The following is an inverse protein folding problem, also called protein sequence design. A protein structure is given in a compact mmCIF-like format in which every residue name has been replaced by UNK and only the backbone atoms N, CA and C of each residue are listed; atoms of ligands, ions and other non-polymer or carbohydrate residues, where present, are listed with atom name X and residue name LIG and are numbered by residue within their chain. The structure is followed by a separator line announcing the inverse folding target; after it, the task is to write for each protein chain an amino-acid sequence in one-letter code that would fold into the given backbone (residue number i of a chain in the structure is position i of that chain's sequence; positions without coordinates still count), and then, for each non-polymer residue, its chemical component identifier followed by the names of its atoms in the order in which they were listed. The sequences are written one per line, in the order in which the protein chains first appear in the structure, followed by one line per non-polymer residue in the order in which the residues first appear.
data_IF_817560502559
#
_entry.id   IF_817560502559
#
_cell.length_a   1.000
_cell.length_b   1.000
_cell.length_c   1.000
_cell.angle_alpha   90.00
_cell.angle_beta   90.00
_cell.angle_gamma   90.00
#
_symmetry.space_group_name_H-M   'P 1'
#
loop_
_entity.id
_entity.type
_entity.pdbx_description
1 polymer ?
#
# COMPACT_ATOMS: atom_id res chain seq x y z
N UNK A 1 12.78 31.33 39.87
CA UNK A 1 12.75 31.77 38.48
C UNK A 1 11.33 31.17 38.07
N UNK A 2 10.31 31.42 38.47
CA UNK A 2 8.97 30.85 38.19
C UNK A 2 8.75 31.27 36.51
N UNK A 3 8.47 30.08 35.95
CA UNK A 3 7.87 29.96 34.78
C UNK A 3 6.61 29.73 34.73
N UNK A 4 6.02 30.89 33.86
CA UNK A 4 4.90 30.85 33.81
C UNK A 4 3.61 30.34 33.63
N UNK A 5 2.76 29.59 34.17
CA UNK A 5 1.59 28.31 33.62
C UNK A 5 1.80 28.12 32.58
N UNK A 6 2.67 27.29 31.61
CA UNK A 6 2.30 27.42 30.32
C UNK A 6 1.24 26.41 29.94
N UNK A 7 0.47 26.83 28.83
CA UNK A 7 -1.17 26.61 28.81
C UNK A 7 -0.68 25.22 27.46
N UNK A 8 -1.90 24.00 28.16
CA UNK A 8 -1.57 22.76 26.87
C UNK A 8 -0.71 22.78 26.28
N UNK A 9 0.28 22.05 25.37
CA UNK A 9 0.43 22.49 24.21
C UNK A 9 0.21 22.56 23.01
N UNK A 10 -1.39 21.57 23.28
CA UNK A 10 -2.24 21.61 22.57
C UNK A 10 -3.14 23.03 21.61
N UNK A 11 -3.25 24.12 22.75
CA UNK A 11 -4.12 24.57 22.57
C UNK A 11 -3.45 26.20 21.57
N UNK A 12 -2.76 26.04 21.15
CA UNK A 12 -2.20 27.19 20.62
C UNK A 12 -2.39 27.24 18.74
N UNK A 13 -3.51 27.42 18.47
CA UNK A 13 -4.06 27.46 17.72
C UNK A 13 -3.84 28.43 16.32
N UNK A 14 -2.45 28.50 15.98
CA UNK A 14 -1.40 29.05 15.00
C UNK A 14 -0.47 30.40 15.24
N UNK A 15 0.10 30.70 14.10
CA UNK A 15 1.49 31.89 14.26
C UNK A 15 1.06 33.01 14.99
N UNK A 16 0.19 33.49 14.91
CA UNK A 16 -0.58 35.00 15.82
C UNK A 16 -0.99 34.59 17.10
N UNK A 17 -1.24 33.53 17.32
CA UNK A 17 -1.54 33.33 18.89
C UNK A 17 -0.15 32.63 19.40
N UNK A 18 0.81 32.18 18.96
CA UNK A 18 2.19 32.04 19.18
C UNK A 18 3.27 33.42 19.76
N UNK A 19 3.15 34.51 18.80
CA UNK A 19 3.80 35.67 18.87
C UNK A 19 3.05 36.74 19.58
N UNK A 20 1.91 36.62 19.81
CA UNK A 20 1.43 37.30 21.10
C UNK A 20 1.53 37.16 22.58
N UNK A 21 1.97 36.13 22.77
CA UNK A 21 2.62 35.48 24.08
C UNK A 21 4.10 36.32 24.12
N UNK A 22 4.61 36.65 23.37
CA UNK A 22 6.21 37.19 23.64
C UNK A 22 7.35 36.65 23.78
N UNK A 23 8.32 36.80 23.64
CA UNK A 23 9.78 36.60 23.08
C UNK A 23 10.02 34.98 24.06
N UNK A 24 9.76 35.21 25.63
CA UNK A 24 10.19 34.35 26.97
C UNK A 24 8.99 33.33 26.38
N UNK A 25 7.95 33.84 26.14
CA UNK A 25 6.74 32.27 26.37
C UNK A 25 7.80 31.64 24.47
N UNK A 26 8.06 32.35 23.89
CA UNK A 26 8.37 31.61 22.51
C UNK A 26 9.60 30.94 22.46
N UNK A 27 10.81 31.25 23.74
CA UNK A 27 12.06 30.68 24.00
C UNK A 27 11.71 28.98 24.51
N UNK A 28 10.51 29.51 25.66
CA UNK A 28 10.70 28.15 26.52
C UNK A 28 9.75 27.15 25.45
N UNK A 29 9.02 27.74 24.33
CA UNK A 29 8.08 26.87 23.77
C UNK A 29 9.17 26.18 23.00
N UNK A 30 10.22 26.72 22.35
CA UNK A 30 11.22 26.06 21.65
C UNK A 30 12.04 25.49 22.28
N UNK A 31 12.56 25.45 23.18
CA UNK A 31 13.41 23.96 24.47
C UNK A 31 12.10 23.32 24.47
N UNK A 32 10.93 23.45 24.35
CA UNK A 32 10.01 22.18 25.13
C UNK A 32 10.05 21.14 23.63
N UNK A 33 10.18 22.27 22.74
CA UNK A 33 10.07 21.02 21.18
C UNK A 33 11.00 20.55 20.93
N UNK A 34 12.13 21.30 21.34
CA UNK A 34 13.50 20.82 21.12
C UNK A 34 14.10 19.72 21.78
N UNK A 35 13.31 19.06 23.36
CA UNK A 35 13.51 18.38 24.26
C UNK A 35 12.65 16.83 23.85
N UNK A 36 11.17 17.03 22.87
CA UNK A 36 10.14 16.30 22.62
C UNK A 36 11.29 15.91 21.30
N UNK A 37 11.86 16.20 20.49
CA UNK A 37 12.36 15.88 19.32
C UNK A 37 13.61 15.12 19.55
N UNK A 38 14.61 15.50 21.00
CA UNK A 38 15.12 14.16 21.18
C UNK A 38 15.09 12.78 21.64
N UNK A 39 14.12 13.36 22.33
CA UNK A 39 13.13 12.16 23.21
C UNK A 39 12.64 11.24 21.98
N UNK A 40 11.81 11.48 20.87
CA UNK A 40 11.96 10.89 19.86
C UNK A 40 12.36 10.07 19.09
N UNK A 41 14.02 10.86 19.07
CA UNK A 41 14.89 10.23 18.72
C UNK A 41 15.52 9.17 19.43
N UNK A 42 15.42 8.95 20.46
CA UNK A 42 16.10 8.41 21.73
C UNK A 42 15.40 7.34 21.47
N UNK A 43 14.20 7.81 21.82
CA UNK A 43 12.81 6.30 21.61
C UNK A 43 13.05 5.62 20.33
N UNK A 44 13.60 5.80 19.10
CA UNK A 44 13.04 5.63 18.33
C UNK A 44 15.08 4.57 17.53
N UNK A 45 15.36 5.72 18.22
CA UNK A 45 17.48 4.88 18.36
C UNK A 45 17.43 3.30 19.04
N UNK A 46 16.85 3.95 20.29
CA UNK A 46 16.83 2.60 21.48
C UNK A 46 15.57 1.16 20.75
N UNK A 47 14.78 1.48 20.33
CA UNK A 47 13.50 0.12 19.78
C UNK A 47 14.35 -0.83 19.33
N UNK A 48 15.71 -0.83 18.22
CA UNK A 48 16.05 -1.79 17.93
C UNK A 48 17.03 -2.67 18.44
N UNK A 49 16.89 -2.52 20.13
CA UNK A 49 17.52 -3.26 21.15
C UNK A 49 19.39 -3.01 21.07
N UNK A 50 19.26 -1.68 21.08
CA UNK A 50 20.76 -1.17 20.88
C UNK A 50 21.03 -1.56 22.09
N UNK A 51 22.28 -2.30 22.14
CA UNK A 51 23.25 -2.52 23.76
C UNK A 51 24.44 -2.35 23.67
N UNK A 52 25.26 -2.00 24.81
CA UNK A 52 27.10 -1.62 24.11
C UNK A 52 27.28 -2.70 23.75
N UNK A 53 27.31 -3.78 23.62
CA UNK A 53 27.82 -4.99 23.01
C UNK A 53 27.88 -5.24 21.13
N UNK A 54 26.33 -4.55 20.67
CA UNK A 54 26.14 -4.18 19.78
C UNK A 54 25.81 -3.12 18.87
N UNK A 55 26.55 -1.92 19.75
CA UNK A 55 26.32 -0.44 19.07
C UNK A 55 27.94 0.01 18.52
N UNK A 56 29.27 -0.78 18.71
CA UNK A 56 30.60 -0.75 18.59
C UNK A 56 30.69 -0.08 17.17
N UNK A 57 29.62 0.21 16.10
CA UNK A 57 29.59 0.55 14.68
C UNK A 57 29.32 2.11 14.64
N UNK A 58 28.84 2.31 15.83
CA UNK A 58 28.54 4.00 15.46
C UNK A 58 29.73 4.41 16.34
N UNK A 59 30.13 5.69 15.81
CA UNK A 59 31.61 6.58 16.75
C UNK A 59 30.49 7.37 17.39
N UNK A 60 31.10 8.39 18.72
CA UNK A 60 30.52 9.21 18.98
C UNK A 60 30.71 10.82 17.84
N UNK A 61 31.40 10.55 17.18
CA UNK A 61 31.77 11.81 16.12
C UNK A 61 30.32 11.20 15.19
N UNK A 62 29.83 10.18 15.04
CA UNK A 62 28.96 10.21 14.00
C UNK A 62 27.72 10.05 14.83
N UNK A 63 27.37 10.03 15.99
CA UNK A 63 26.20 9.92 17.03
C UNK A 63 26.14 12.05 17.31
N UNK A 64 27.41 12.63 17.49
CA UNK A 64 27.25 13.93 17.25
C UNK A 64 26.65 14.58 15.99
N UNK A 65 27.62 14.31 14.93
CA UNK A 65 27.50 15.07 13.85
C UNK A 65 25.22 14.44 13.60
N UNK A 66 25.13 13.61 14.16
CA UNK A 66 23.83 13.09 13.52
C UNK A 66 22.27 14.14 14.50
N UNK A 67 23.35 14.17 15.66
CA UNK A 67 22.55 15.56 17.06
C UNK A 67 22.30 16.69 16.01
N UNK A 68 23.46 17.10 15.63
CA UNK A 68 23.61 18.14 15.21
C UNK A 68 22.87 18.45 13.64
N UNK A 69 22.50 16.95 12.99
CA UNK A 69 21.60 17.49 12.01
C UNK A 69 20.14 17.47 12.33
N UNK A 70 19.92 16.95 13.11
CA UNK A 70 18.35 16.86 14.14
C UNK A 70 18.33 18.19 14.80
N UNK A 71 19.42 18.82 15.58
CA UNK A 71 18.91 20.15 16.06
C UNK A 71 18.44 21.32 15.25
N UNK A 72 19.40 21.09 13.79
CA UNK A 72 19.34 22.07 12.51
C UNK A 72 18.11 21.96 12.02
N UNK A 73 17.29 21.10 11.99
CA UNK A 73 16.76 20.48 11.20
C UNK A 73 14.84 21.05 11.33
N UNK A 74 14.64 21.64 10.46
CA UNK A 74 13.00 22.48 10.37
C UNK A 74 12.02 21.51 10.67
N UNK A 75 11.90 20.17 10.04
CA UNK A 75 10.89 18.75 10.36
C UNK A 75 11.33 18.27 11.77
N UNK A 76 10.29 18.15 12.10
CA UNK A 76 10.09 17.67 13.50
C UNK A 76 9.88 16.08 13.24
N UNK A 77 8.93 15.51 12.18
CA UNK A 77 9.02 14.23 11.50
C UNK A 77 10.10 13.34 11.40
N UNK A 78 11.36 14.37 11.06
CA UNK A 78 12.61 13.52 11.00
C UNK A 78 13.14 13.27 11.87
N UNK A 79 12.43 13.59 13.60
CA UNK A 79 13.51 13.27 14.91
C UNK A 79 13.36 11.47 14.89
N UNK A 80 12.56 10.62 14.56
CA UNK A 80 12.41 9.75 14.66
C UNK A 80 13.01 8.77 13.48
N UNK A 81 12.91 9.29 12.11
CA UNK A 81 14.17 8.89 11.47
C UNK A 81 15.51 8.75 11.38
N UNK A 82 15.80 9.79 11.63
CA UNK A 82 17.12 10.13 12.30
C UNK A 82 17.56 9.00 13.02
N UNK A 83 16.67 8.80 14.54
CA UNK A 83 17.05 7.99 15.45
C UNK A 83 16.91 6.50 15.04
N UNK A 84 15.95 5.92 13.91
CA UNK A 84 15.80 5.07 13.00
C UNK A 84 17.28 4.38 12.13
N UNK A 85 17.89 5.35 11.86
CA UNK A 85 19.11 5.94 11.34
C UNK A 85 20.39 5.18 12.66
N UNK A 86 20.50 5.88 13.37
CA UNK A 86 21.07 5.58 14.40
C UNK A 86 21.17 4.21 14.76
N UNK A 87 20.00 3.78 15.07
CA UNK A 87 19.73 2.31 15.78
C UNK A 87 20.07 1.26 14.45
N UNK A 88 20.27 1.46 12.92
CA UNK A 88 21.12 0.97 11.92
C UNK A 88 22.20 0.75 11.85
N UNK A 89 22.62 1.93 12.02
CA UNK A 89 23.91 2.26 12.10
C UNK A 89 24.46 1.49 13.33
N UNK A 90 24.65 1.61 14.85
CA UNK A 90 24.99 1.10 15.27
C UNK A 90 24.71 -0.45 15.59
N UNK A 91 24.01 -0.65 15.37
CA UNK A 91 23.55 -2.25 15.46
C UNK A 91 24.31 -2.51 13.99
N UNK A 92 24.87 -1.89 13.05
CA UNK A 92 25.51 -2.71 12.41
C UNK A 92 25.24 -2.66 10.65
N UNK A 93 23.78 -2.94 10.60
CA UNK A 93 23.23 -2.90 9.62
C UNK A 93 23.61 -2.12 8.30
N UNK A 94 23.81 -0.65 8.60
CA UNK A 94 24.53 -0.14 8.12
C UNK A 94 25.70 -0.03 7.46
N UNK A 95 26.39 -0.21 6.34
CA UNK A 95 27.98 -0.65 6.00
C UNK A 95 28.81 1.17 6.75
N UNK A 96 29.95 0.59 6.76
CA UNK A 96 30.80 1.60 7.73
C UNK A 96 30.87 2.86 6.41
N UNK A 97 31.07 2.92 5.78
CA UNK A 97 31.81 3.70 4.10
C UNK A 97 29.83 4.25 4.06
N UNK A 98 29.09 3.99 4.35
CA UNK A 98 27.70 4.36 3.90
C UNK A 98 27.56 5.61 5.23
N UNK A 99 27.65 5.47 6.32
CA UNK A 99 27.08 6.39 7.74
C UNK A 99 27.10 7.52 6.98
N UNK A 100 27.81 8.19 7.09
CA UNK A 100 28.29 9.61 6.62
C UNK A 100 27.56 9.87 5.49
N UNK A 101 27.50 9.37 4.63
CA UNK A 101 26.43 9.27 3.17
C UNK A 101 25.02 9.62 3.76
N UNK A 102 24.43 8.95 4.57
CA UNK A 102 22.97 8.21 4.91
C UNK A 102 22.58 10.07 5.60
N UNK A 103 23.31 10.12 6.74
CA UNK A 103 23.50 11.43 7.72
C UNK A 103 23.46 12.50 7.01
N UNK A 104 24.13 12.95 5.92
CA UNK A 104 24.11 14.01 4.69
C UNK A 104 22.92 13.97 3.93
N UNK A 105 22.56 12.70 3.39
CA UNK A 105 21.30 12.77 2.77
C UNK A 105 20.01 12.62 3.20
N UNK A 106 19.97 12.12 4.57
CA UNK A 106 18.80 12.43 5.44
C UNK A 106 18.50 14.30 5.47
N UNK A 107 19.91 14.46 6.48
CA UNK A 107 19.49 15.88 6.41
C UNK A 107 19.19 17.28 5.55
N UNK A 108 19.69 16.61 4.22
CA UNK A 108 19.20 17.79 3.07
C UNK A 108 18.14 17.16 2.45
N UNK A 109 17.41 16.10 2.82
CA UNK A 109 15.93 15.64 2.29
C UNK A 109 14.78 16.09 3.55
N UNK A 110 13.95 16.63 2.25
CA UNK A 110 13.14 16.63 3.11
C UNK A 110 11.90 15.18 3.72
N UNK A 111 11.16 15.52 4.66
CA UNK A 111 10.52 14.73 5.20
C UNK A 111 9.52 14.10 4.12
N UNK A 112 8.83 14.73 3.23
CA UNK A 112 7.85 14.00 2.06
C UNK A 112 8.47 13.21 0.80
N UNK A 113 10.09 13.95 1.13
CA UNK A 113 10.78 12.81 0.14
C UNK A 113 11.73 12.08 0.50
N UNK A 114 11.73 11.87 1.90
CA UNK A 114 12.29 10.43 2.64
C UNK A 114 10.89 9.58 2.53
N UNK A 115 9.55 10.31 2.81
CA UNK A 115 8.33 9.31 2.46
C UNK A 115 7.97 8.60 0.91
N UNK A 116 8.68 9.55 0.19
CA UNK A 116 8.48 9.08 -1.19
C UNK A 116 9.36 7.77 -1.43
N UNK A 117 10.37 8.05 -1.02
CA UNK A 117 11.59 6.59 -0.95
C UNK A 117 11.18 5.75 -0.53
N UNK A 118 10.44 5.48 0.71
CA UNK A 118 9.50 4.84 1.11
C UNK A 118 8.63 4.11 0.31
N UNK A 119 7.72 4.94 0.11
CA UNK A 119 6.48 4.45 -0.60
C UNK A 119 6.79 3.54 -1.79
N UNK A 120 8.03 4.41 -2.77
CA UNK A 120 8.95 3.50 -3.88
C UNK A 120 9.46 2.45 -3.53
N UNK A 121 9.60 2.03 -2.53
CA UNK A 121 10.54 1.07 -1.69
C UNK A 121 9.65 -0.51 -1.88
N UNK A 122 8.15 0.46 -1.26
CA UNK A 122 6.98 -0.41 -0.63
C UNK A 122 6.20 -0.93 -2.26
N UNK A 123 6.29 0.03 -3.04
CA UNK A 123 5.64 -0.01 -4.97
C UNK A 123 6.32 -1.26 -4.81
N UNK A 124 7.68 -1.22 -4.84
CA UNK A 124 8.66 -2.38 -5.78
C UNK A 124 8.29 -3.55 -5.66
N UNK A 125 8.01 -4.07 -3.82
CA UNK A 125 7.85 -5.44 -3.29
C UNK A 125 6.35 -5.37 -3.20
N UNK A 126 5.46 -4.97 -3.55
CA UNK A 126 3.91 -5.43 -2.96
C UNK A 126 3.22 -5.24 -4.43
N UNK A 127 2.31 -5.61 -4.83
CA UNK A 127 0.80 -5.60 -5.39
C UNK A 127 0.31 -4.49 -5.01
N UNK A 128 0.49 -3.04 -5.23
CA UNK A 128 -0.05 -1.98 -4.61
C UNK A 128 -1.28 -1.55 -5.89
N UNK A 129 -2.67 -1.70 -5.32
CA UNK A 129 -3.66 -0.67 -6.33
C UNK A 129 -3.19 0.85 -6.31
N UNK A 130 -3.34 0.93 -7.34
CA UNK A 130 -3.08 2.22 -7.96
C UNK A 130 -4.19 3.16 -7.85
N UNK A 131 -5.51 2.96 -7.50
CA UNK A 131 -6.55 3.47 -7.04
C UNK A 131 -7.30 3.44 -8.65
N UNK A 132 -6.57 3.19 -9.70
CA UNK A 132 -7.54 3.52 -11.36
C UNK A 132 -6.50 2.85 -12.23
N UNK A 133 -7.37 1.88 -13.59
CA UNK A 133 -6.88 0.73 -14.04
C UNK A 133 -6.20 -0.29 -13.16
N UNK A 134 -6.35 -1.45 -14.25
CA UNK A 134 -5.63 -2.78 -13.89
C UNK A 134 -4.30 -3.28 -13.76
N UNK A 135 -3.79 -2.16 -13.14
CA UNK A 135 -2.05 -2.21 -12.76
C UNK A 135 -1.88 -2.16 -11.64
N UNK A 136 -0.18 -2.33 -11.37
CA UNK A 136 -0.19 -2.15 -10.04
C UNK A 136 0.78 -0.66 -9.91
N UNK A 137 0.70 -0.05 -8.62
CA UNK A 137 1.25 1.56 -8.38
C UNK A 137 2.13 1.12 -9.00
N UNK A 138 3.20 2.51 -9.97
CA UNK A 138 4.39 2.25 -10.74
C UNK A 138 5.38 3.00 -9.94
N UNK A 139 6.36 2.58 -9.10
CA UNK A 139 7.18 3.25 -8.35
C UNK A 139 8.07 4.35 -8.67
N UNK A 140 8.26 4.40 -9.80
CA UNK A 140 8.63 5.18 -11.03
C UNK A 140 8.22 6.45 -11.39
N UNK A 141 7.00 6.26 -10.69
CA UNK A 141 5.92 7.65 -10.91
C UNK A 141 5.85 8.75 -10.13
N UNK A 142 5.92 7.67 -8.43
CA UNK A 142 6.88 8.24 -7.35
C UNK A 142 7.56 8.56 -6.85
N UNK A 143 8.74 8.33 -7.83
CA UNK A 143 9.88 9.44 -8.02
C UNK A 143 9.73 10.23 -8.82
N UNK A 144 9.03 10.70 -9.58
CA UNK A 144 9.13 11.58 -10.52
C UNK A 144 10.15 11.39 -11.75
N UNK A 145 10.04 9.71 -12.15
CA UNK A 145 11.28 9.49 -13.53
C UNK A 145 10.58 9.22 -14.71
N UNK A 146 8.91 9.83 -14.78
CA UNK A 146 8.58 9.87 -15.50
C UNK A 146 8.26 11.45 -16.38
N UNK A 147 8.50 11.80 -17.25
CA UNK A 147 8.45 13.44 -17.62
C UNK A 147 9.77 14.27 -17.63
N UNK A 148 9.46 15.55 -17.34
CA UNK A 148 10.86 16.57 -16.61
C UNK A 148 11.07 16.23 -15.34
N UNK A 149 12.10 16.31 -15.04
CA UNK A 149 13.01 16.29 -14.06
C UNK A 149 12.23 17.66 -13.13
N UNK A 150 12.04 17.15 -11.87
CA UNK A 150 11.17 17.82 -10.87
C UNK A 150 12.68 17.95 -9.76
N UNK A 151 12.32 18.82 -8.93
CA UNK A 151 12.83 18.95 -7.82
C UNK A 151 13.21 18.19 -6.90
N UNK A 152 13.28 17.16 -6.51
CA UNK A 152 12.48 15.42 -6.29
C UNK A 152 13.86 14.96 -6.66
N UNK A 153 13.16 14.66 -7.97
CA UNK A 153 14.32 13.59 -8.79
C UNK A 153 15.75 13.94 -8.67
N UNK A 154 16.20 15.42 -9.21
CA UNK A 154 18.12 15.96 -8.66
C UNK A 154 18.05 15.68 -7.29
N UNK A 155 17.54 16.14 -6.38
CA UNK A 155 18.23 15.34 -5.07
C UNK A 155 18.20 14.25 -4.84
N UNK A 156 17.41 13.44 -5.48
CA UNK A 156 17.13 11.80 -5.54
C UNK A 156 18.64 11.37 -5.96
N UNK A 157 18.93 12.05 -6.84
CA UNK A 157 19.78 11.60 -8.04
C UNK A 157 21.26 12.14 -7.77
N UNK A 158 21.52 13.31 -7.03
CA UNK A 158 22.42 13.88 -6.15
C UNK A 158 23.19 13.03 -5.28
N UNK A 159 22.33 12.18 -4.23
CA UNK A 159 22.46 11.14 -3.46
C UNK A 159 22.61 10.00 -4.15
N UNK A 160 22.27 9.46 -5.59
CA UNK A 160 23.04 8.28 -5.80
C UNK A 160 21.45 7.16 -5.18
N UNK A 161 20.42 7.53 -4.79
CA UNK A 161 19.41 6.89 -4.24
C UNK A 161 18.07 6.21 -5.48
N UNK A 162 18.07 6.92 -6.42
CA UNK A 162 17.89 6.56 -7.94
C UNK A 162 18.53 5.93 -8.62
N UNK A 163 18.12 5.65 -9.86
CA UNK A 163 18.94 5.38 -11.24
C UNK A 163 17.89 5.53 -11.95
N UNK A 164 17.98 5.66 -13.33
CA UNK A 164 17.22 5.61 -14.60
C UNK A 164 15.81 4.37 -14.62
N UNK A 165 16.43 3.46 -13.65
CA UNK A 165 15.41 2.27 -13.16
C UNK A 165 14.41 2.39 -11.78
N UNK A 166 14.77 3.48 -11.03
CA UNK A 166 14.12 3.16 -10.31
C UNK A 166 14.49 3.80 -8.45
N UNK A 167 14.31 3.04 -7.53
CA UNK A 167 15.44 2.60 -6.49
C UNK A 167 17.04 2.52 -7.23
N UNK A 168 17.45 3.26 -6.49
CA UNK A 168 19.05 2.36 -6.71
C UNK A 168 19.06 1.09 -5.51
N UNK A 169 20.66 0.46 -5.50
CA UNK A 169 20.82 -0.16 -4.46
C UNK A 169 21.03 0.76 -3.33
N UNK A 170 21.61 1.96 -3.36
CA UNK A 170 22.29 2.45 -2.34
C UNK A 170 20.81 2.98 -1.64
N UNK A 171 19.61 3.92 -2.65
CA UNK A 171 18.74 4.16 -2.37
C UNK A 171 17.51 3.15 -1.51
N UNK A 172 17.76 1.32 -1.66
CA UNK A 172 17.20 0.44 -1.12
C UNK A 172 17.72 0.24 0.05
N UNK A 173 18.83 0.40 0.36
CA UNK A 173 19.63 0.55 1.78
C UNK A 173 19.74 1.48 3.24
N UNK A 174 19.09 2.71 2.13
CA UNK A 174 18.98 3.94 3.14
C UNK A 174 17.74 4.00 3.38
N UNK A 175 16.22 3.25 2.84
CA UNK A 175 15.25 3.52 3.57
C UNK A 175 15.10 2.61 4.21
N UNK A 176 15.11 1.10 3.93
CA UNK A 176 15.72 0.40 5.32
C UNK A 176 16.39 0.54 6.32
N UNK A 177 17.94 1.24 6.17
CA UNK A 177 18.38 1.83 7.99
C UNK A 177 17.14 2.69 8.30
N UNK A 178 16.14 3.81 7.27
CA UNK A 178 15.58 5.05 8.11
C UNK A 178 14.18 4.53 8.46
N UNK A 179 13.53 2.97 8.42
CA UNK A 179 12.46 2.70 8.50
C UNK A 179 12.73 1.67 9.40
N UNK A 180 11.62 1.12 10.48
CA UNK A 180 11.58 -0.36 11.00
C UNK A 180 10.63 -1.53 9.87
N UNK A 181 10.95 -2.40 10.42
CA UNK A 181 10.37 -3.67 9.09
C UNK A 181 8.76 -3.37 8.90
N UNK A 182 7.70 -2.80 9.93
CA UNK A 182 6.52 -2.63 10.10
C UNK A 182 6.08 -1.33 9.65
N UNK A 183 6.94 -0.07 9.63
CA UNK A 183 6.72 1.06 9.01
C UNK A 183 7.15 0.57 7.40
N UNK A 184 7.52 -0.34 6.67
CA UNK A 184 7.83 -0.72 5.43
C UNK A 184 6.58 -1.61 5.20
N UNK A 185 5.22 -1.69 5.77
CA UNK A 185 4.19 -2.43 4.91
C UNK A 185 3.39 -1.34 4.46
N UNK A 186 2.56 -1.94 3.63
CA UNK A 186 1.59 -1.08 2.67
C UNK A 186 1.02 -0.31 3.52
N UNK A 187 0.26 -0.75 4.48
CA UNK A 187 -1.06 -0.07 5.74
C UNK A 187 0.01 0.72 6.21
N UNK A 188 1.09 0.72 6.99
CA UNK A 188 1.69 1.64 6.98
C UNK A 188 1.67 3.82 6.29
N UNK A 189 1.79 3.43 5.35
CA UNK A 189 1.80 4.49 4.27
C UNK A 189 0.47 4.70 3.94
N UNK A 190 -0.65 4.31 3.98
CA UNK A 190 -2.20 3.98 3.61
C UNK A 190 -2.36 3.32 2.42
N UNK A 191 -1.65 2.74 1.65
CA UNK A 191 -1.64 1.86 0.47
C UNK A 191 -2.45 0.90 0.97
N UNK A 192 -3.36 0.35 -0.29
CA UNK A 192 -4.05 -1.14 0.28
C UNK A 192 -3.40 -1.14 -1.50
N UNK A 193 -3.13 -2.96 -1.09
CA UNK A 193 -2.84 -4.34 -2.11
C UNK A 193 -3.76 -4.18 -2.98
N UNK A 194 -3.67 -5.44 -3.89
CA UNK A 194 -4.85 -5.96 -4.66
C UNK A 194 -4.70 -7.37 -4.01
N UNK A 195 -5.98 -7.82 -3.37
CA UNK A 195 -5.98 -9.14 -3.44
C UNK A 195 -5.12 -10.30 -3.72
N UNK A 196 -4.83 -11.18 -3.07
CA UNK A 196 -4.40 -12.76 -3.38
C UNK A 196 -4.86 -13.53 -4.24
N UNK A 197 -6.10 -13.16 -4.50
CA UNK A 197 -6.95 -14.10 -5.45
C UNK A 197 -7.95 -13.07 -6.25
N UNK A 198 -8.57 -13.52 -7.26
CA UNK A 198 -9.55 -12.82 -8.35
C UNK A 198 -10.61 -13.56 -8.48
N UNK A 199 -11.72 -12.96 -9.01
CA UNK A 199 -12.97 -12.91 -9.91
C UNK A 199 -12.99 -13.68 -10.94
N UNK A 200 -13.45 -14.57 -11.84
CA UNK A 200 -13.69 -14.10 -12.88
C UNK A 200 -15.00 -14.89 -13.14
N UNK A 201 -15.79 -14.36 -14.03
CA UNK A 201 -17.31 -14.00 -14.67
C UNK A 201 -16.85 -14.88 -15.83
N UNK A 202 -17.49 -16.08 -15.99
CA UNK A 202 -18.17 -16.77 -17.32
C UNK A 202 -19.01 -16.38 -17.72
N UNK A 203 -19.75 -15.79 -18.82
CA UNK A 203 -20.87 -15.09 -19.34
C UNK A 203 -21.26 -15.76 -20.70
N UNK A 204 -22.39 -16.12 -21.03
CA UNK A 204 -22.71 -16.80 -22.12
C UNK A 204 -23.63 -15.56 -22.99
N UNK A 205 -23.97 -14.05 -22.14
CA UNK A 205 -24.99 -13.95 -22.50
C UNK A 205 -24.50 -12.40 -22.38
N UNK A 206 -22.76 -11.96 -22.88
CA UNK A 206 -22.78 -10.62 -22.44
C UNK A 206 -22.88 -9.35 -23.18
N UNK A 207 -23.99 -9.31 -24.02
CA UNK A 207 -24.67 -8.77 -25.05
C UNK A 207 -26.03 -8.40 -24.42
N UNK A 208 -26.55 -9.20 -23.30
CA UNK A 208 -27.70 -8.95 -22.57
C UNK A 208 -27.44 -7.51 -21.52
N UNK A 209 -28.79 -6.51 -21.91
CA UNK A 209 -28.23 -5.68 -21.31
C UNK A 209 -28.66 -5.98 -19.44
N UNK A 210 -28.74 -6.50 -19.08
CA UNK A 210 -28.88 -7.03 -17.50
C UNK A 210 -27.58 -7.85 -16.86
N UNK A 211 -27.21 -8.32 -17.96
CA UNK A 211 -25.53 -9.05 -17.33
C UNK A 211 -25.11 -8.37 -17.65
N UNK A 212 -24.67 -7.33 -18.72
CA UNK A 212 -24.02 -6.50 -18.69
C UNK A 212 -23.52 -4.93 -17.80
N UNK A 213 -24.75 -4.75 -17.56
CA UNK A 213 -25.29 -3.83 -16.05
C UNK A 213 -24.65 -4.63 -15.05
N UNK A 214 -24.89 -5.84 -14.99
CA UNK A 214 -24.06 -6.51 -13.96
C UNK A 214 -22.65 -6.55 -13.84
N UNK A 215 -21.95 -6.88 -14.92
CA UNK A 215 -21.13 -7.48 -15.25
C UNK A 215 -19.64 -5.74 -14.77
N UNK A 216 -20.64 -4.89 -14.95
CA UNK A 216 -19.70 -3.25 -14.85
C UNK A 216 -19.73 -2.78 -13.61
N UNK A 217 -21.08 -2.99 -12.62
CA UNK A 217 -21.15 -2.99 -11.65
C UNK A 217 -20.45 -3.99 -10.79
N UNK A 218 -20.32 -5.12 -11.11
CA UNK A 218 -19.50 -6.41 -10.14
C UNK A 218 -17.88 -5.85 -10.81
N UNK A 219 -17.34 -5.28 -11.47
CA UNK A 219 -15.68 -4.71 -11.96
C UNK A 219 -15.64 -3.25 -11.23
N UNK A 220 -16.77 -2.72 -10.85
CA UNK A 220 -16.75 -1.20 -10.14
C UNK A 220 -16.15 -1.12 -9.12
N UNK A 221 -17.30 -2.74 -8.15
CA UNK A 221 -17.24 -2.71 -6.35
C UNK A 221 -15.90 -3.51 -6.25
N UNK A 222 -16.09 -4.43 -7.15
CA UNK A 222 -14.56 -5.19 -7.08
C UNK A 222 -13.36 -4.14 -6.79
N UNK A 223 -13.38 -3.52 -8.01
CA UNK A 223 -11.92 -2.76 -8.35
C UNK A 223 -11.94 -1.72 -7.03
N UNK A 224 -13.02 -0.85 -6.40
CA UNK A 224 -12.70 -0.18 -5.80
C UNK A 224 -12.75 -0.88 -4.37
N UNK A 225 -12.59 -2.57 -4.37
CA UNK A 225 -12.43 -3.12 -3.16
C UNK A 225 -10.92 -3.58 -3.35
N UNK A 226 -10.14 -3.28 -4.56
CA UNK A 226 -8.82 -3.42 -4.85
C UNK A 226 -9.29 -5.75 -5.25
N UNK A 227 -10.17 -5.72 -5.84
CA UNK A 227 -10.34 -7.25 -6.20
C UNK A 227 -10.22 -6.83 -7.81
N UNK A 228 -9.12 -7.56 -8.57
CA UNK A 228 -9.26 -8.05 -10.06
C UNK A 228 -10.42 -9.06 -10.46
N UNK A 229 -11.39 -8.48 -11.27
CA UNK A 229 -12.30 -9.06 -11.87
C UNK A 229 -12.04 -9.07 -13.33
N UNK A 230 -12.32 -10.29 -13.72
CA UNK A 230 -11.94 -10.73 -15.04
C UNK A 230 -13.24 -10.90 -15.14
N UNK A 231 -13.51 -11.11 -16.80
CA UNK A 231 -14.81 -11.47 -17.70
C UNK A 231 -14.44 -11.90 -18.73
N UNK A 232 -15.11 -13.46 -19.10
CA UNK A 232 -14.77 -14.01 -20.62
C UNK A 232 -16.12 -14.45 -20.68
N UNK A 233 -15.96 -14.78 -22.07
CA UNK A 233 -17.59 -15.47 -23.10
C UNK A 233 -17.06 -16.85 -22.90
N UNK A 234 -18.16 -17.55 -22.23
CA UNK A 234 -17.66 -18.93 -22.70
C UNK A 234 -18.10 -19.62 -24.07
N UNK A 235 -17.88 -18.88 -24.86
CA UNK A 235 -18.11 -18.73 -26.55
C UNK A 235 -16.86 -19.92 -27.06
N UNK A 236 -16.74 -21.31 -27.67
CA UNK A 236 -16.22 -21.77 -28.08
C UNK A 236 -14.37 -21.35 -28.29
N UNK A 237 -13.52 -22.61 -27.88
CA UNK A 237 -12.49 -22.72 -28.45
C UNK A 237 -10.62 -22.20 -27.27
N UNK A 238 -11.02 -21.45 -26.64
CA UNK A 238 -9.70 -21.01 -26.25
C UNK A 238 -9.94 -20.97 -25.08
N UNK A 239 -10.13 -22.14 -24.24
CA UNK A 239 -10.03 -22.36 -22.54
C UNK A 239 -8.46 -21.87 -21.68
N UNK A 240 -7.46 -22.27 -22.44
CA UNK A 240 -6.15 -21.93 -22.07
C UNK A 240 -5.38 -21.02 -21.47
N UNK A 241 -6.64 -19.67 -21.89
CA UNK A 241 -5.59 -18.38 -21.75
C UNK A 241 -6.13 -17.15 -21.00
N UNK A 242 -7.26 -18.12 -20.12
CA UNK A 242 -8.15 -16.79 -19.17
C UNK A 242 -7.70 -16.98 -17.76
N UNK A 243 -7.16 -17.62 -17.44
CA UNK A 243 -6.46 -18.21 -15.86
C UNK A 243 -5.54 -17.74 -15.41
N UNK A 244 -4.73 -16.62 -14.84
CA UNK A 244 -3.70 -16.34 -14.59
C UNK A 244 -3.59 -17.10 -13.54
N UNK A 245 -2.41 -17.15 -12.47
CA UNK A 245 -1.76 -18.22 -11.36
C UNK A 245 -2.83 -17.45 -9.96
N UNK A 246 -2.67 -17.74 -9.47
CA UNK A 246 -3.74 -17.53 -8.25
C UNK A 246 -5.03 -18.08 -7.99
N UNK A 247 -5.65 -18.35 -6.45
CA UNK A 247 -6.52 -18.67 -5.72
C UNK A 247 -7.87 -17.66 -6.98
N UNK A 248 -8.50 -18.51 -7.39
CA UNK A 248 -10.02 -18.01 -8.26
C UNK A 248 -11.35 -18.25 -7.74
N UNK A 249 -12.25 -17.41 -7.57
CA UNK A 249 -13.75 -17.36 -7.44
C UNK A 249 -13.99 -17.38 -9.34
N UNK A 250 -14.97 -18.17 -9.35
CA UNK A 250 -15.69 -18.44 -10.36
C UNK A 250 -17.03 -18.04 -10.34
N UNK A 251 -17.63 -17.15 -11.09
CA UNK A 251 -19.23 -16.87 -11.31
C UNK A 251 -19.47 -17.45 -12.42
N UNK A 252 -20.62 -17.96 -12.66
CA UNK A 252 -21.30 -18.31 -13.76
C UNK A 252 -22.74 -17.45 -14.14
N UNK A 253 -22.46 -16.45 -14.86
CA UNK A 253 -23.41 -14.99 -14.90
C UNK A 253 -24.54 -15.61 -15.96
N UNK A 254 -25.83 -15.26 -16.08
CA UNK A 254 -26.28 -15.84 -17.25
C UNK A 254 -28.23 -15.61 -16.88
N UNK A 255 -28.54 -14.66 -18.19
CA UNK A 255 -30.14 -15.08 -18.11
C UNK A 255 -30.80 -16.18 -18.41
N UNK A 256 -30.20 -17.09 -19.26
CA UNK A 256 -30.43 -18.89 -19.63
C UNK A 256 -29.76 -19.45 -19.17
N UNK A 257 -29.74 -20.11 -17.57
CA UNK A 257 -28.95 -21.44 -17.46
C UNK A 257 -28.77 -22.54 -18.19
N UNK A 258 -29.69 -22.75 -19.13
CA UNK A 258 -29.37 -23.92 -19.71
C UNK A 258 -28.68 -23.64 -21.34
N UNK A 259 -28.21 -22.48 -21.71
CA UNK A 259 -27.10 -22.34 -22.24
C UNK A 259 -25.56 -22.93 -21.81
N UNK A 260 -25.41 -22.45 -20.42
CA UNK A 260 -24.36 -23.69 -19.57
C UNK A 260 -24.73 -25.06 -19.80
N UNK A 261 -25.54 -25.41 -19.90
CA UNK A 261 -25.54 -27.01 -20.41
C UNK A 261 -24.92 -27.74 -21.29
N UNK A 262 -25.22 -26.84 -22.56
CA UNK A 262 -24.68 -27.20 -23.86
C UNK A 262 -23.11 -26.88 -23.86
N UNK A 263 -22.62 -26.12 -23.30
CA UNK A 263 -20.70 -26.05 -23.00
C UNK A 263 -20.52 -26.59 -21.91
N UNK A 264 -21.15 -27.24 -21.00
CA UNK A 264 -21.00 -27.43 -19.67
C UNK A 264 -19.57 -28.67 -19.77
N UNK A 265 -19.03 -29.09 -20.51
CA UNK A 265 -17.83 -30.06 -20.57
C UNK A 265 -16.79 -28.55 -20.44
N UNK A 266 -16.62 -27.77 -21.28
CA UNK A 266 -15.47 -26.57 -21.16
C UNK A 266 -15.91 -25.67 -19.75
N UNK A 267 -17.00 -25.69 -19.56
CA UNK A 267 -17.16 -24.59 -18.03
C UNK A 267 -16.84 -25.59 -16.84
N UNK A 268 -17.09 -26.89 -16.63
CA UNK A 268 -16.34 -27.88 -15.83
C UNK A 268 -14.94 -27.84 -16.10
N UNK A 269 -14.11 -27.59 -17.31
CA UNK A 269 -12.41 -27.84 -17.51
C UNK A 269 -12.18 -26.48 -16.54
N UNK A 270 -12.93 -25.30 -17.00
CA UNK A 270 -12.93 -23.80 -16.62
C UNK A 270 -12.60 -24.06 -14.63
N UNK A 271 -13.57 -24.60 -14.12
CA UNK A 271 -13.96 -24.51 -12.53
C UNK A 271 -13.21 -25.85 -11.90
N UNK A 272 -12.57 -26.80 -12.73
CA UNK A 272 -12.05 -27.67 -12.34
C UNK A 272 -10.60 -27.26 -11.69
N UNK A 273 -11.06 -27.87 -9.97
CA UNK A 273 -9.59 -27.20 -9.09
C UNK A 273 -10.00 -25.95 -8.96
N UNK A 274 -10.73 -25.30 -8.91
CA UNK A 274 -11.07 -23.96 -8.36
C UNK A 274 -11.24 -23.65 -6.65
N UNK A 275 -11.32 -22.70 -6.43
CA UNK A 275 -11.43 -22.47 -4.34
C UNK A 275 -13.25 -22.44 -4.69
N UNK A 276 -13.95 -21.73 -5.28
CA UNK A 276 -15.39 -22.02 -4.97
C UNK A 276 -16.10 -21.50 -6.38
N UNK A 277 -16.66 -21.83 -6.61
CA UNK A 277 -18.03 -21.70 -8.32
C UNK A 277 -19.20 -21.38 -7.68
N UNK A 278 -19.86 -20.11 -8.36
CA UNK A 278 -21.42 -19.06 -7.73
C UNK A 278 -21.96 -18.90 -9.34
N UNK A 279 -22.96 -19.61 -9.09
CA UNK A 279 -24.19 -19.40 -10.13
C UNK A 279 -24.90 -17.90 -10.00
N UNK A 280 -24.63 -16.83 -10.85
CA UNK A 280 -25.39 -15.70 -10.88
C UNK A 280 -26.25 -15.89 -11.85
N UNK A 281 -27.92 -15.51 -11.25
CA UNK A 281 -28.67 -15.62 -12.68
C UNK A 281 -29.59 -13.73 -12.50
N UNK A 282 -29.67 -13.63 -13.53
CA UNK A 282 -30.76 -12.16 -13.49
C UNK A 282 -32.02 -12.56 -13.95
N UNK A 283 -32.35 -13.96 -14.42
CA UNK A 283 -33.44 -14.11 -14.50
C UNK A 283 -34.22 -15.16 -13.30
N UNK A 284 -34.10 -14.86 -12.42
CA UNK A 284 -34.50 -16.17 -11.17
C UNK A 284 -35.77 -17.23 -11.00
N UNK A 285 -36.30 -17.02 -11.94
CA UNK A 285 -37.09 -18.41 -12.41
C UNK A 285 -36.70 -18.89 -13.67
N UNK A 286 -35.29 -18.93 -14.09
CA UNK A 286 -35.10 -19.77 -15.02
C UNK A 286 -34.35 -21.51 -14.50
N UNK A 287 -35.04 -22.16 -15.16
CA UNK A 287 -35.52 -23.23 -14.74
C UNK A 287 -33.10 -23.93 -14.75
N UNK A 288 -32.63 -24.07 -13.76
CA UNK A 288 -30.93 -24.37 -13.63
C UNK A 288 -30.73 -26.02 -14.11
N UNK A 289 -29.46 -26.20 -15.10
CA UNK A 289 -29.26 -27.66 -15.05
C UNK A 289 -28.86 -28.09 -14.13
N UNK A 290 -29.37 -29.65 -14.05
CA UNK A 290 -28.76 -30.97 -13.01
C UNK A 290 -27.27 -30.53 -12.19
N UNK A 291 -26.42 -30.38 -13.45
CA UNK A 291 -25.08 -30.03 -12.95
C UNK A 291 -24.68 -28.37 -12.31
N UNK A 292 -25.81 -27.48 -12.20
CA UNK A 292 -25.22 -27.06 -11.48
C UNK A 292 -26.19 -26.77 -10.04
N UNK A 293 -26.83 -27.45 -9.53
CA UNK A 293 -27.93 -27.72 -8.64
C UNK A 293 -27.15 -27.46 -7.37
N UNK A 294 -25.99 -27.94 -7.44
CA UNK A 294 -25.01 -28.37 -6.44
C UNK A 294 -24.59 -27.19 -5.91
N UNK A 295 -24.39 -25.95 -6.93
CA UNK A 295 -24.17 -24.37 -6.76
C UNK A 295 -24.52 -23.65 -5.85
N UNK A 296 -23.64 -22.67 -4.82
CA UNK A 296 -24.36 -21.81 -4.41
C UNK A 296 -24.99 -21.07 -5.49
N UNK A 297 -25.99 -20.06 -5.45
CA UNK A 297 -26.87 -19.45 -6.25
C UNK A 297 -27.39 -18.25 -6.03
N UNK A 298 -27.16 -17.30 -6.39
CA UNK A 298 -27.11 -15.75 -6.00
C UNK A 298 -28.34 -15.07 -7.45
N UNK A 299 -28.89 -14.32 -7.00
CA UNK A 299 -30.15 -13.55 -7.76
C UNK A 299 -29.62 -12.08 -8.12
N UNK A 300 -29.21 -12.04 -9.12
CA UNK A 300 -28.72 -11.38 -9.77
C UNK A 300 -29.34 -10.36 -10.71
N UNK A 301 -31.15 -10.66 -10.19
CA UNK A 301 -32.31 -9.41 -11.08
C UNK A 301 -31.73 -8.06 -11.19
N UNK A 302 -31.76 -7.17 -12.00
CA UNK A 302 -31.97 -6.17 -12.42
C UNK A 302 -32.29 -5.22 -10.78
N UNK A 303 -32.97 -5.45 -9.73
CA UNK A 303 -34.08 -4.66 -8.99
C UNK A 303 -32.66 -5.77 -7.62
N UNK A 304 -32.14 -5.97 -7.55
CA UNK A 304 -31.40 -7.28 -6.48
C UNK A 304 -29.93 -7.25 -7.12
N UNK A 305 -29.02 -6.75 -8.03
CA UNK A 305 -28.06 -6.62 -8.70
C UNK A 305 -27.24 -6.11 -7.45
N UNK A 306 -27.20 -4.80 -7.07
CA UNK A 306 -26.82 -4.38 -5.73
C UNK A 306 -26.49 -5.23 -4.40
N UNK A 307 -27.21 -6.47 -3.78
CA UNK A 307 -27.39 -7.19 -2.95
C UNK A 307 -26.59 -8.87 -3.69
N UNK A 308 -26.80 -8.75 -5.00
CA UNK A 308 -26.06 -9.54 -5.29
C UNK A 308 -24.58 -9.70 -5.80
N UNK A 309 -23.80 -8.40 -6.06
CA UNK A 309 -22.27 -8.32 -5.90
C UNK A 309 -21.81 -7.85 -4.56
N UNK A 310 -22.62 -7.18 -3.30
CA UNK A 310 -22.13 -7.87 -2.11
C UNK A 310 -21.94 -8.82 -1.67
N UNK A 311 -23.26 -9.98 -2.00
CA UNK A 311 -22.72 -11.43 -1.47
C UNK A 311 -21.76 -12.03 -1.91
N UNK A 312 -21.36 -11.45 -3.63
CA UNK A 312 -20.72 -12.35 -4.17
C UNK A 312 -19.22 -11.82 -3.79
N UNK A 313 -18.94 -11.17 -2.98
CA UNK A 313 -17.90 -9.86 -2.18
C UNK A 313 -17.21 -10.53 -1.09
N UNK A 314 -18.50 -10.62 -0.16
CA UNK A 314 -18.96 -11.42 1.00
C UNK A 314 -18.18 -12.83 1.03
N UNK A 315 -18.91 -13.53 0.07
CA UNK A 315 -18.17 -15.03 -0.43
C UNK A 315 -16.56 -15.22 -0.44
N UNK A 316 -16.28 -14.11 -1.35
CA UNK A 316 -15.06 -14.37 -1.69
C UNK A 316 -13.74 -13.77 -0.47
N UNK A 317 -14.27 -12.82 0.23
CA UNK A 317 -13.44 -12.47 1.47
C UNK A 317 -13.83 -14.11 2.36
N UNK A 318 -14.90 -14.75 2.59
CA UNK A 318 -14.81 -15.71 3.40
C UNK A 318 -14.85 -16.75 3.37
N UNK A 319 -13.86 -16.98 1.83
CA UNK A 319 -12.92 -17.97 1.32
C UNK A 319 -11.67 -17.34 1.43
N UNK A 320 -10.98 -16.59 2.38
CA UNK A 320 -9.84 -16.18 2.46
C UNK A 320 -8.97 -15.51 1.15
N UNK A 321 -9.65 -15.21 -0.19
CA UNK A 321 -9.23 -14.75 -1.20
C UNK A 321 -8.42 -13.86 -1.72
N UNK A 322 -9.01 -12.72 -0.43
CA UNK A 322 -8.12 -11.70 0.04
C UNK A 322 -6.71 -11.68 0.35
N UNK A 323 -6.20 -12.57 0.92
CA UNK A 323 -5.12 -13.16 1.85
C UNK A 323 -4.64 -12.15 3.22
N UNK A 324 -4.40 -12.71 3.94
CA UNK A 324 -3.75 -12.11 4.82
C UNK A 324 -2.20 -11.53 5.04
#
# INVERSE_FOLDING_TARGET
MDYPDLAPLEEISGPFALLSKGPKFIAAWLATRTEERFREFTRAALDGQVFPENAEAMTSEDFLAMLRALEMDIEAEKATVYGRLACSIATGKTAGHLKRHFIKALSDLSFGQVDLLRRAWIAERHQIFPGRGGGNLNPKELLGLHGKPGFNRQTFERWALIDEKGLSLMGRKFVEACFAGGELEPSAVGFQEWAKGQIHIVCNEMDTPACYDFLLKLDEVGHARAIHVHHGAAVRGRSNRLLTPGPVMVILLTDNPQLFADEWTTVEDTIRGRALTVVATTDPNAPVPAAMEALERIDASPGRAAEAVTAILECFEAKGLRGT
#
